data_IF_662049837029
#
_entry.id   IF_662049837029
#
_cell.length_a   1.000
_cell.length_b   1.000
_cell.length_c   1.000
_cell.angle_alpha   90.00
_cell.angle_beta   90.00
_cell.angle_gamma   90.00
#
_symmetry.space_group_name_H-M   'P 1'
#
loop_
_entity.id
_entity.type
_entity.pdbx_description
1 polymer ?
#
# COMPACT_ATOMS: atom_id res chain seq x y z
N UNK A 1 -4.48 28.43 -11.90
CA UNK A 1 -3.03 27.81 -10.72
C UNK A 1 -2.96 26.93 -10.70
N UNK A 2 -3.91 25.89 -10.33
CA UNK A 2 -3.49 24.22 -10.34
C UNK A 2 -2.73 23.38 -11.44
N UNK A 3 -2.91 23.83 -13.49
CA UNK A 3 -2.53 23.76 -14.02
C UNK A 3 -0.99 24.41 -14.14
N UNK A 4 -0.76 25.46 -13.58
CA UNK A 4 0.52 26.15 -13.69
C UNK A 4 1.13 25.28 -13.09
N UNK A 5 0.89 25.00 -11.90
CA UNK A 5 1.58 24.12 -10.70
C UNK A 5 2.20 22.98 -11.15
N UNK A 6 0.92 21.97 -11.64
CA UNK A 6 1.32 20.44 -12.36
C UNK A 6 2.34 20.62 -13.60
N UNK A 7 2.01 21.73 -14.26
CA UNK A 7 3.36 21.79 -15.48
C UNK A 7 4.68 22.69 -14.68
N UNK A 8 4.41 23.39 -14.09
CA UNK A 8 5.90 23.58 -13.00
C UNK A 8 6.23 22.32 -12.75
N UNK A 9 5.74 21.82 -11.97
CA UNK A 9 6.35 20.38 -11.49
C UNK A 9 6.94 19.09 -12.30
N UNK A 10 6.00 18.90 -13.55
CA UNK A 10 6.36 18.01 -14.54
C UNK A 10 7.55 18.39 -15.11
N UNK A 11 7.66 19.89 -15.23
CA UNK A 11 8.67 20.22 -16.15
C UNK A 11 9.97 19.70 -15.29
N UNK A 12 10.08 20.42 -14.10
CA UNK A 12 11.26 19.90 -13.10
C UNK A 12 11.43 18.66 -12.98
N UNK A 13 10.48 17.49 -12.81
CA UNK A 13 11.21 16.06 -13.09
C UNK A 13 11.43 15.77 -14.39
N UNK A 14 11.11 16.15 -15.55
CA UNK A 14 12.08 16.10 -16.51
C UNK A 14 13.29 16.71 -16.45
N UNK A 15 13.17 17.81 -16.11
CA UNK A 15 14.82 18.10 -15.88
C UNK A 15 15.53 17.65 -15.48
N UNK A 16 15.02 17.09 -14.13
CA UNK A 16 16.03 16.26 -12.87
C UNK A 16 16.13 15.10 -13.85
N UNK A 17 15.30 14.45 -14.42
CA UNK A 17 15.71 13.05 -15.23
C UNK A 17 16.55 13.48 -16.50
N UNK A 18 16.46 14.40 -17.52
CA UNK A 18 17.19 14.91 -18.21
C UNK A 18 19.04 15.47 -18.09
N UNK A 19 19.50 15.54 -16.90
CA UNK A 19 20.42 16.22 -15.99
C UNK A 19 21.07 15.66 -15.87
N UNK A 20 20.48 14.24 -15.26
CA UNK A 20 21.43 13.53 -14.70
C UNK A 20 20.79 11.70 -14.79
N UNK A 21 20.85 11.53 -15.76
CA UNK A 21 20.21 10.16 -16.87
C UNK A 21 21.05 9.17 -16.17
N UNK A 22 22.25 9.25 -15.54
CA UNK A 22 22.69 7.86 -14.84
C UNK A 22 22.55 8.18 -13.41
N UNK A 23 22.16 8.88 -12.47
CA UNK A 23 21.09 9.04 -11.98
C UNK A 23 20.06 8.14 -12.03
N UNK A 24 19.25 8.90 -13.05
CA UNK A 24 17.59 8.15 -13.59
C UNK A 24 18.21 6.55 -13.51
N UNK A 25 18.89 6.14 -13.92
CA UNK A 25 19.05 4.71 -14.82
C UNK A 25 19.80 4.04 -13.55
N UNK A 26 20.09 4.34 -12.46
CA UNK A 26 20.91 3.62 -11.36
C UNK A 26 19.56 3.58 -10.77
N UNK A 27 18.61 4.46 -10.37
CA UNK A 27 17.27 4.35 -9.51
C UNK A 27 16.63 3.65 -9.92
N UNK A 28 16.14 3.72 -11.36
CA UNK A 28 15.11 2.64 -11.78
C UNK A 28 15.69 1.15 -11.69
N UNK A 29 16.94 1.39 -11.90
CA UNK A 29 17.53 -0.84 -11.84
C UNK A 29 17.55 -1.02 -10.35
N UNK A 30 17.82 -0.02 -9.39
CA UNK A 30 18.08 -0.32 -7.99
C UNK A 30 15.78 -0.41 -7.92
N UNK A 31 15.28 0.41 -8.56
CA UNK A 31 13.70 -0.18 -8.36
C UNK A 31 13.25 -1.44 -9.38
N UNK A 32 13.75 -2.07 -10.14
CA UNK A 32 13.56 -2.86 -11.01
C UNK A 32 13.79 -4.39 -10.15
N UNK A 33 15.48 -4.20 -9.85
CA UNK A 33 15.77 -5.35 -9.01
C UNK A 33 14.84 -5.75 -7.42
N UNK A 34 14.57 -4.64 -6.70
CA UNK A 34 13.78 -4.59 -6.19
C UNK A 34 12.47 -5.09 -6.29
N UNK A 35 11.94 -4.48 -7.03
CA UNK A 35 10.84 -5.00 -7.90
C UNK A 35 10.33 -7.00 -7.79
N UNK A 36 11.63 -7.10 -8.94
CA UNK A 36 11.78 -8.37 -9.52
C UNK A 36 12.10 -9.54 -8.25
N UNK A 37 12.85 -8.78 -6.97
CA UNK A 37 13.43 -9.89 -6.07
C UNK A 37 12.75 -9.86 -4.95
N UNK A 38 12.08 -8.99 -4.55
CA UNK A 38 11.97 -8.31 -3.37
C UNK A 38 10.38 -8.30 -3.13
N UNK A 39 9.57 -7.82 -4.41
CA UNK A 39 8.18 -7.83 -4.48
C UNK A 39 7.30 -8.76 -5.02
N UNK A 40 7.74 -9.01 -6.39
CA UNK A 40 7.15 -9.81 -7.73
C UNK A 40 6.39 -11.11 -6.69
N UNK A 41 8.05 -11.61 -6.05
CA UNK A 41 8.01 -13.32 -5.95
C UNK A 41 6.66 -13.45 -4.91
N UNK A 42 6.47 -12.70 -4.03
CA UNK A 42 5.90 -12.69 -2.90
C UNK A 42 4.61 -12.04 -2.87
N UNK A 43 4.33 -11.33 -3.82
CA UNK A 43 3.06 -10.42 -4.16
C UNK A 43 1.95 -11.12 -5.25
N UNK A 44 2.90 -11.81 -6.16
CA UNK A 44 2.31 -12.35 -7.45
C UNK A 44 1.29 -13.08 -6.87
N UNK A 45 1.77 -14.69 -6.81
CA UNK A 45 0.93 -15.69 -6.54
C UNK A 45 0.02 -15.24 -5.26
N UNK A 46 0.25 -14.56 -4.49
CA UNK A 46 -0.85 -14.14 -3.25
C UNK A 46 -2.08 -13.43 -3.85
N UNK A 47 -1.33 -12.20 -4.79
CA UNK A 47 -3.08 -11.76 -5.25
C UNK A 47 -3.81 -12.68 -6.27
N UNK A 48 -2.83 -13.65 -7.07
CA UNK A 48 -3.91 -14.40 -7.93
C UNK A 48 -4.85 -15.30 -7.28
N UNK A 49 -4.31 -15.96 -5.48
CA UNK A 49 -5.07 -16.94 -4.89
C UNK A 49 -5.98 -16.02 -4.73
N UNK A 50 -5.87 -15.14 -3.60
CA UNK A 50 -6.52 -13.47 -3.53
C UNK A 50 -7.88 -13.57 -3.81
N UNK A 51 -7.67 -12.73 -5.22
CA UNK A 51 -8.80 -12.48 -6.39
C UNK A 51 -9.57 -13.50 -7.04
N UNK A 52 -8.56 -14.82 -6.81
CA UNK A 52 -9.40 -16.30 -7.08
C UNK A 52 -10.49 -16.83 -6.35
N UNK A 53 -9.69 -16.37 -5.00
CA UNK A 53 -10.84 -17.07 -3.85
C UNK A 53 -11.91 -16.12 -3.38
N UNK A 54 -11.83 -14.56 -3.74
CA UNK A 54 -12.97 -13.45 -3.84
C UNK A 54 -13.86 -13.63 -4.38
N UNK A 55 -13.77 -14.67 -5.70
CA UNK A 55 -14.84 -14.39 -6.80
C UNK A 55 -16.00 -15.56 -6.76
N UNK A 56 -15.57 -16.44 -6.00
CA UNK A 56 -15.92 -17.67 -5.20
C UNK A 56 -16.67 -17.53 -4.14
N UNK A 57 -16.25 -16.59 -2.93
CA UNK A 57 -16.43 -16.17 -1.97
C UNK A 57 -17.99 -15.38 -1.93
N UNK A 58 -18.17 -14.53 -3.37
CA UNK A 58 -19.31 -14.06 -3.11
C UNK A 58 -19.95 -14.09 -4.14
N UNK A 59 -19.86 -15.08 -5.46
CA UNK A 59 -20.67 -15.87 -6.39
C UNK A 59 -21.80 -15.81 -5.89
N UNK A 60 -21.77 -16.34 -4.84
CA UNK A 60 -23.72 -17.57 -4.50
C UNK A 60 -24.29 -17.14 -3.24
N UNK A 61 -24.00 -15.96 -2.86
CA UNK A 61 -24.78 -15.39 -1.68
C UNK A 61 -25.13 -13.77 -1.11
N UNK A 62 -26.58 -13.86 -1.17
CA UNK A 62 -27.44 -12.32 -1.16
C UNK A 62 -26.02 -11.66 0.13
N UNK A 63 -25.39 -11.28 -0.03
CA UNK A 63 -24.27 -10.39 1.12
C UNK A 63 -25.28 -9.47 2.03
N UNK A 64 -24.92 -10.18 3.20
CA UNK A 64 -25.81 -9.65 4.63
C UNK A 64 -24.73 -8.36 5.19
N UNK A 65 -24.95 -7.64 4.64
CA UNK A 65 -24.03 -6.36 5.38
C UNK A 65 -24.11 -6.30 7.05
N UNK A 66 -23.40 -7.48 7.47
CA UNK A 66 -23.27 -7.46 8.75
C UNK A 66 -21.62 -6.82 9.23
N UNK A 67 -21.11 -6.90 10.73
CA UNK A 67 -19.88 -6.34 10.77
C UNK A 67 -19.00 -7.79 10.49
N UNK A 68 -19.45 -8.89 10.49
CA UNK A 68 -18.90 -9.74 10.11
C UNK A 68 -18.34 -10.08 8.50
N UNK A 69 -18.81 -9.44 7.30
CA UNK A 69 -18.71 -9.15 5.86
C UNK A 69 -17.31 -8.13 6.02
N UNK A 70 -17.39 -7.30 7.01
CA UNK A 70 -16.80 -5.91 6.96
C UNK A 70 -15.08 -6.99 7.41
N UNK A 71 -15.03 -7.34 8.31
CA UNK A 71 -14.07 -8.19 8.43
C UNK A 71 -13.67 -8.87 7.70
N UNK A 72 -14.33 -9.88 6.88
CA UNK A 72 -13.94 -10.95 5.73
C UNK A 72 -13.34 -9.70 4.82
N UNK A 73 -13.63 -8.45 4.40
CA UNK A 73 -13.25 -8.09 3.62
C UNK A 73 -11.98 -7.61 4.04
N UNK A 74 -11.96 -6.87 5.01
CA UNK A 74 -10.77 -6.65 6.18
C UNK A 74 -9.51 -7.60 5.73
N UNK A 75 -9.94 -8.94 5.70
CA UNK A 75 -9.05 -9.91 6.06
C UNK A 75 -8.35 -9.90 4.47
N UNK A 76 -9.04 -10.47 3.20
CA UNK A 76 -8.85 -10.60 2.22
C UNK A 76 -8.10 -9.47 1.68
N UNK A 77 -8.36 -8.33 1.78
CA UNK A 77 -7.43 -7.07 1.23
C UNK A 77 -6.33 -6.91 1.86
N UNK A 78 -6.11 -7.24 3.14
CA UNK A 78 -5.03 -6.77 4.17
C UNK A 78 -4.16 -8.09 3.80
N UNK A 79 -4.53 -9.84 3.75
CA UNK A 79 -4.25 -10.43 3.17
C UNK A 79 -2.83 -10.04 2.01
N UNK A 80 -3.55 -9.70 0.60
CA UNK A 80 -2.94 -9.58 -0.76
C UNK A 80 -1.93 -8.03 -0.34
N UNK A 81 -2.03 -7.37 0.54
CA UNK A 81 -1.46 -6.12 0.99
C UNK A 81 -1.94 -4.56 0.52
N UNK A 82 -1.29 -3.90 0.77
CA UNK A 82 -1.55 -2.50 0.04
C UNK A 82 -1.75 -2.18 -1.05
N UNK A 83 -1.85 -2.76 -2.18
CA UNK A 83 -2.05 -2.63 -3.70
C UNK A 83 -3.50 -3.75 -3.91
N UNK A 84 -3.47 -4.75 -3.14
CA UNK A 84 -4.45 -5.70 -3.15
C UNK A 84 -5.92 -4.87 -2.66
N UNK A 85 -5.66 -4.64 -1.05
CA UNK A 85 -6.96 -3.97 -0.65
C UNK A 85 -7.26 -3.10 -1.41
N UNK A 86 -6.86 -2.18 -1.90
CA UNK A 86 -7.43 -1.23 -2.79
C UNK A 86 -8.11 -1.45 -3.74
N UNK A 87 -7.39 -2.71 -4.93
CA UNK A 87 -7.62 -2.51 -5.99
C UNK A 87 -8.87 -4.02 -5.28
N UNK A 88 -9.35 -4.41 -4.25
CA UNK A 88 -10.36 -4.96 -3.80
C UNK A 88 -11.70 -4.30 -3.35
N UNK A 89 -11.58 -2.93 -2.92
CA UNK A 89 -12.22 -2.43 -2.81
C UNK A 89 -12.99 -1.67 -4.09
N UNK A 90 -12.11 -1.17 -4.78
CA UNK A 90 -12.50 -0.68 -6.30
C UNK A 90 -13.28 -1.63 -6.62
N UNK A 91 -13.13 -2.95 -6.88
CA UNK A 91 -13.87 -4.00 -7.44
C UNK A 91 -14.88 -4.37 -6.98
N UNK A 92 -14.92 -4.73 -5.66
CA UNK A 92 -16.50 -4.46 -4.86
C UNK A 92 -17.20 -3.56 -5.01
N UNK A 93 -16.34 -2.20 -5.00
CA UNK A 93 -17.73 -0.95 -5.57
C UNK A 93 -18.05 -1.02 -7.26
N UNK A 94 -16.91 -1.10 -7.91
CA UNK A 94 -17.66 -1.41 -9.27
C UNK A 94 -18.60 -2.65 -9.46
N UNK A 95 -18.72 -3.67 -8.69
CA UNK A 95 -19.56 -4.57 -8.86
C UNK A 95 -20.84 -4.24 -7.95
N UNK A 96 -20.78 -2.91 -7.42
CA UNK A 96 -21.90 -2.21 -6.89
C UNK A 96 -22.54 -2.88 -4.91
N UNK A 97 -21.48 -4.12 -5.03
CA UNK A 97 -21.41 -4.82 -4.09
C UNK A 97 -21.41 -4.04 -2.71
N UNK A 98 -20.51 -2.88 -2.77
CA UNK A 98 -20.43 -1.98 -2.01
C UNK A 98 -20.63 -0.45 -2.36
N UNK A 99 -21.01 0.42 -1.82
CA UNK A 99 -21.50 1.62 -2.23
C UNK A 99 -20.09 2.86 -2.33
N UNK A 100 -20.35 3.73 -2.87
CA UNK A 100 -19.02 4.32 -3.06
C UNK A 100 -18.75 4.93 -1.57
N UNK A 101 -19.57 5.59 -1.19
CA UNK A 101 -19.67 6.17 0.95
C UNK A 101 -18.66 5.08 1.14
N UNK A 102 -18.96 3.54 1.31
CA UNK A 102 -18.75 3.12 2.28
C UNK A 102 -17.04 2.40 1.55
N UNK A 103 -16.94 2.28 0.63
CA UNK A 103 -15.36 2.41 -0.32
C UNK A 103 -14.54 3.32 0.11
N UNK A 104 -14.71 5.06 0.11
CA UNK A 104 -14.15 5.64 0.54
C UNK A 104 -13.39 5.12 1.80
N UNK A 105 -14.20 4.67 2.91
CA UNK A 105 -13.85 4.71 4.08
C UNK A 105 -12.81 3.12 4.24
N UNK A 106 -13.28 2.07 3.41
CA UNK A 106 -13.17 0.60 3.52
C UNK A 106 -11.54 0.76 3.33
N UNK A 107 -11.26 1.67 2.18
CA UNK A 107 -10.01 1.86 1.36
C UNK A 107 -9.04 1.90 1.94
N UNK A 108 -9.39 2.86 3.17
CA UNK A 108 -7.91 3.72 4.48
C UNK A 108 -8.21 2.04 5.00
N UNK A 109 -9.01 1.35 5.69
CA UNK A 109 -9.02 0.81 6.92
C UNK A 109 -8.61 -0.47 6.50
N UNK A 110 -8.80 -1.09 5.27
CA UNK A 110 -8.13 -2.39 4.56
C UNK A 110 -6.90 -2.46 3.84
N UNK A 111 -5.81 -0.94 3.93
CA UNK A 111 -5.12 -0.52 3.81
C UNK A 111 -3.86 -1.37 5.01
N UNK A 112 -3.26 -2.49 4.74
CA UNK A 112 -2.60 -3.49 5.34
C UNK A 112 -1.64 -3.86 4.49
N UNK A 113 -0.12 -4.14 5.43
CA UNK A 113 0.93 -4.99 4.87
C UNK A 113 0.54 -5.60 4.39
N UNK A 114 0.84 -6.64 3.40
CA UNK A 114 0.80 -8.14 3.66
C UNK A 114 0.87 -9.13 4.65
N UNK A 115 0.91 -10.13 4.94
CA UNK A 115 1.75 -11.51 5.67
C UNK A 115 2.77 -11.52 5.25
N UNK A 116 3.02 -12.01 4.24
CA UNK A 116 4.15 -12.42 3.66
C UNK A 116 5.10 -11.30 3.63
N UNK A 117 4.56 -9.94 3.05
CA UNK A 117 6.11 -8.99 2.97
C UNK A 117 6.14 -8.69 4.63
N UNK A 118 5.05 -9.21 5.22
CA UNK A 118 5.85 -8.49 6.70
C UNK A 118 6.98 -9.81 7.41
N UNK A 119 6.53 -11.06 7.48
CA UNK A 119 7.01 -12.37 7.53
C UNK A 119 8.20 -12.43 6.91
N UNK A 120 8.09 -12.26 5.67
CA UNK A 120 8.44 -13.18 4.30
C UNK A 120 9.94 -12.36 4.14
N UNK A 121 9.58 -10.94 3.50
CA UNK A 121 10.48 -9.98 4.02
C UNK A 121 11.26 -9.38 4.66
N UNK A 122 10.44 -8.22 5.27
CA UNK A 122 10.94 -7.50 6.90
C UNK A 122 11.39 -8.57 7.90
N UNK A 123 11.00 -9.84 8.12
CA UNK A 123 11.22 -10.55 8.91
C UNK A 123 12.46 -11.45 8.89
N UNK A 124 12.39 -12.30 7.78
CA UNK A 124 13.48 -12.66 6.93
C UNK A 124 14.65 -12.45 6.70
N UNK A 125 14.66 -11.13 6.23
CA UNK A 125 15.73 -10.03 5.40
C UNK A 125 16.34 -8.57 6.34
N UNK A 126 15.43 -8.19 6.80
CA UNK A 126 15.49 -7.02 7.72
C UNK A 126 15.86 -6.99 9.03
N UNK A 127 15.16 -7.84 9.77
CA UNK A 127 14.95 -8.09 11.10
C UNK A 127 15.81 -9.78 11.83
N UNK A 128 15.82 -10.34 10.83
CA UNK A 128 16.42 -11.20 11.00
C UNK A 128 15.26 -12.65 12.07
N UNK A 129 14.31 -12.12 12.42
CA UNK A 129 13.53 -12.50 13.64
C UNK A 129 11.95 -12.54 13.53
N UNK A 130 11.69 -13.69 13.24
CA UNK A 130 10.57 -14.28 13.07
C UNK A 130 9.02 -13.93 14.23
N UNK A 131 9.68 -13.70 15.25
CA UNK A 131 9.12 -13.03 16.48
C UNK A 131 8.67 -11.53 16.35
N UNK A 132 9.71 -10.95 16.23
CA UNK A 132 9.87 -9.32 15.86
C UNK A 132 8.34 -9.53 14.46
N UNK A 133 9.08 -9.99 13.50
CA UNK A 133 7.84 -9.68 12.20
C UNK A 133 6.22 -9.96 12.61
N UNK A 134 6.22 -11.33 13.41
CA UNK A 134 4.64 -11.67 13.52
C UNK A 134 4.44 -10.25 14.75
N UNK A 135 4.76 -9.96 15.82
CA UNK A 135 4.86 -9.09 16.49
C UNK A 135 4.32 -7.88 16.14
N UNK A 136 5.01 -7.20 14.77
CA UNK A 136 4.86 -6.24 13.99
C UNK A 136 3.42 -6.38 13.10
N UNK A 137 3.48 -7.29 12.29
CA UNK A 137 2.13 -7.82 12.13
C UNK A 137 1.14 -7.66 12.69
N UNK A 138 0.79 -8.16 14.09
CA UNK A 138 0.01 -8.12 14.84
C UNK A 138 -0.38 -6.74 15.14
N UNK A 139 0.54 -5.64 15.66
CA UNK A 139 0.22 -4.46 15.76
C UNK A 139 -0.73 -4.37 14.79
N UNK A 140 0.10 -3.97 13.69
CA UNK A 140 -0.39 -3.04 12.43
C UNK A 140 -2.05 -3.78 11.84
N UNK A 141 -2.16 -5.07 12.27
CA UNK A 141 -3.60 -5.58 11.87
C UNK A 141 -4.45 -5.28 12.77
N UNK A 142 -3.88 -5.44 14.05
CA UNK A 142 -5.02 -4.85 14.98
C UNK A 142 -5.46 -3.32 15.54
N UNK A 143 -4.77 -2.41 14.91
CA UNK A 143 -4.84 -1.16 14.89
C UNK A 143 -5.83 -0.86 13.57
N UNK A 144 -5.76 -1.81 12.27
CA UNK A 144 -6.69 -1.50 11.37
C UNK A 144 -8.05 -2.07 12.13
N UNK A 145 -8.04 -3.45 12.39
CA UNK A 145 -9.41 -4.10 13.15
C UNK A 145 -9.92 -3.08 14.57
N UNK A 146 -9.38 -2.88 14.75
CA UNK A 146 -9.84 -1.21 15.73
C UNK A 146 -10.60 -0.39 15.01
N UNK A 147 -9.95 0.15 13.91
CA UNK A 147 -10.44 1.41 13.45
C UNK A 147 -11.73 0.81 12.63
N UNK A 148 -11.54 -0.49 12.21
CA UNK A 148 -12.76 -0.61 11.79
C UNK A 148 -14.02 -1.27 12.67
N UNK A 149 -13.70 -1.51 13.64
CA UNK A 149 -14.94 -1.72 14.78
C UNK A 149 -15.14 -0.35 15.23
N UNK A 150 -14.83 0.81 15.74
CA UNK A 150 -14.88 2.03 15.11
C UNK A 150 -15.77 2.80 14.14
N UNK A 151 -15.06 2.45 13.13
CA UNK A 151 -15.99 3.13 11.63
C UNK A 151 -17.23 2.26 11.17
N UNK A 152 -17.59 0.73 11.75
CA UNK A 152 -18.68 0.17 10.90
C UNK A 152 -19.92 0.77 11.25
N UNK A 153 -20.29 1.31 12.26
CA UNK A 153 -21.45 1.97 12.89
C UNK A 153 -21.84 3.21 11.34
N UNK A 154 -20.67 4.02 11.37
CA UNK A 154 -20.20 4.98 10.67
C UNK A 154 -20.67 4.71 9.08
N UNK A 155 -20.39 3.58 8.58
CA UNK A 155 -21.00 2.88 7.11
C UNK A 155 -22.11 1.96 7.29
N UNK A 156 -22.63 2.08 8.23
CA UNK A 156 -24.25 1.35 8.50
C UNK A 156 -25.42 2.57 8.26
N UNK A 157 -24.93 3.78 8.57
CA UNK A 157 -25.67 4.81 8.59
C UNK A 157 -26.02 4.99 7.10
N UNK A 158 -25.04 5.46 6.27
CA UNK A 158 -25.42 5.02 4.85
C UNK A 158 -26.02 4.18 3.93
N UNK A 159 -25.99 3.92 5.04
CA UNK A 159 -26.89 2.14 4.01
C UNK A 159 -28.55 2.10 4.56
N UNK A 160 -29.22 3.40 4.40
CA UNK A 160 -30.48 3.33 4.89
C UNK A 160 -31.70 2.36 3.92
N UNK A 161 -30.91 2.21 2.61
CA UNK A 161 -31.74 1.02 1.77
C UNK A 161 -30.92 0.17 1.00
N UNK A 162 -30.12 -0.67 1.52
CA UNK A 162 -29.57 -2.27 0.86
C UNK A 162 -30.41 -3.48 1.08
N UNK A 163 -31.29 -3.50 1.31
CA UNK A 163 -31.52 -5.39 1.22
C UNK A 163 -31.07 -6.14 0.15
N UNK A 164 -30.67 -6.86 0.68
CA UNK A 164 -30.24 -7.98 -0.42
C UNK A 164 -29.95 -7.78 -1.79
N UNK A 165 -28.27 -6.53 -1.93
CA UNK A 165 -28.60 -6.61 -3.66
C UNK A 165 -28.03 -7.98 -4.22
N UNK A 166 -28.36 -8.26 -5.01
CA UNK A 166 -27.69 -9.42 -5.88
C UNK A 166 -26.40 -9.05 -6.37
N UNK A 167 -25.51 -9.72 -6.30
CA UNK A 167 -24.11 -9.63 -6.42
C UNK A 167 -23.68 -9.47 -7.99
N UNK A 168 -24.00 -8.20 -8.31
CA UNK A 168 -23.53 -8.46 -10.36
C UNK A 168 -22.39 -8.76 -10.07
N UNK A 169 -21.45 -9.76 -9.31
CA UNK A 169 -20.09 -10.39 -9.92
C UNK A 169 -20.32 -11.08 -10.59
N UNK A 170 -19.27 -11.05 -11.81
CA UNK A 170 -19.23 -12.00 -12.72
C UNK A 170 -18.54 -12.74 -12.67
N UNK A 171 -18.74 -13.90 -12.77
CA UNK A 171 -17.81 -15.26 -12.41
C UNK A 171 -16.72 -14.90 -12.66
N UNK A 172 -15.36 -14.75 -11.97
CA UNK A 172 -13.75 -14.62 -12.54
C UNK A 172 -13.58 -15.85 -12.65
N UNK A 173 -13.09 -16.41 -13.73
CA UNK A 173 -12.41 -17.79 -13.39
C UNK A 173 -10.54 -17.03 -12.76
N UNK A 174 -9.98 -18.02 -12.82
CA UNK A 174 -8.65 -18.06 -12.20
C UNK A 174 -7.80 -17.09 -13.84
N UNK A 175 -8.39 -17.24 -14.97
CA UNK A 175 -7.59 -16.62 -15.65
C UNK A 175 -7.74 -14.86 -15.79
N UNK A 176 -9.43 -14.67 -15.33
CA UNK A 176 -9.42 -13.33 -14.97
C UNK A 176 -8.53 -12.66 -13.46
N UNK A 177 -8.23 -13.27 -12.97
CA UNK A 177 -7.99 -13.28 -11.58
C UNK A 177 -6.42 -12.92 -11.70
N UNK A 178 -5.94 -13.62 -12.88
CA UNK A 178 -4.44 -14.03 -13.25
C UNK A 178 -3.76 -12.19 -13.65
N UNK A 179 -5.17 -11.99 -14.77
CA UNK A 179 -5.03 -10.96 -15.59
C UNK A 179 -5.17 -10.19 -14.64
N UNK A 180 -5.75 -9.89 -13.93
CA UNK A 180 -6.27 -8.11 -12.76
C UNK A 180 -4.48 -8.35 -11.80
N UNK A 181 -4.33 -9.46 -11.55
CA UNK A 181 -3.41 -9.34 -10.33
C UNK A 181 -2.00 -8.78 -11.49
N UNK A 182 -1.84 -9.55 -12.45
CA UNK A 182 -0.71 -9.13 -13.27
C UNK A 182 -0.77 -7.23 -13.52
N UNK A 183 -2.11 -6.75 -14.17
CA UNK A 183 -2.23 -5.15 -13.84
C UNK A 183 -2.03 -4.70 -12.92
N UNK A 184 -2.14 -5.39 -11.26
CA UNK A 184 -1.66 -4.54 -10.45
C UNK A 184 -0.18 -4.84 -9.70
N UNK A 185 0.30 -5.74 -10.77
CA UNK A 185 1.95 -5.79 -10.27
C UNK A 185 2.44 -4.75 -11.32
N UNK A 186 1.53 -4.75 -12.40
CA UNK A 186 1.96 -3.48 -13.11
C UNK A 186 2.11 -2.19 -12.65
N UNK A 187 1.05 -1.90 -11.96
CA UNK A 187 0.95 -0.82 -11.18
C UNK A 187 2.42 -0.47 -9.97
N UNK A 188 2.36 -1.59 -9.31
CA UNK A 188 3.62 -1.47 -8.19
C UNK A 188 5.02 -1.78 -8.94
N UNK A 189 5.24 -2.04 -9.87
CA UNK A 189 6.69 -1.86 -10.58
C UNK A 189 6.29 -1.04 -11.10
N UNK A 190 5.85 0.18 -11.94
CA UNK A 190 5.91 0.94 -12.39
C UNK A 190 6.39 2.61 -11.21
N UNK A 191 5.35 2.36 -10.10
CA UNK A 191 5.49 2.93 -8.89
C UNK A 191 6.86 2.76 -8.23
N UNK A 192 7.10 1.85 -7.98
CA UNK A 192 8.61 1.66 -7.25
C UNK A 192 9.57 2.21 -8.06
N UNK A 193 9.55 1.39 -9.41
CA UNK A 193 10.92 2.42 -10.31
C UNK A 193 10.89 3.65 -10.56
N UNK A 194 9.60 4.33 -10.69
CA UNK A 194 9.59 5.46 -10.95
C UNK A 194 10.11 6.41 -9.93
N UNK A 195 9.59 6.44 -8.16
CA UNK A 195 9.84 6.48 -7.11
C UNK A 195 11.54 6.33 -6.81
N UNK A 196 12.20 5.66 -7.07
CA UNK A 196 13.45 5.09 -6.36
C UNK A 196 14.34 5.56 -7.49
N UNK A 197 13.75 6.21 -8.96
CA UNK A 197 14.60 7.16 -10.10
C UNK A 197 14.33 8.59 -9.42
N UNK A 198 13.56 8.95 -8.84
CA UNK A 198 13.52 10.11 -8.38
C UNK A 198 13.97 10.45 -7.10
N UNK A 199 14.16 9.28 -6.19
CA UNK A 199 15.31 9.22 -5.14
C UNK A 199 16.25 9.57 -5.44
N UNK A 200 16.98 8.61 -6.33
CA UNK A 200 18.43 8.77 -6.66
C UNK A 200 19.00 9.81 -7.46
N UNK A 201 17.83 10.43 -8.12
CA UNK A 201 18.41 11.72 -9.21
C UNK A 201 18.32 12.91 -7.36
N UNK A 202 17.43 12.76 -6.45
CA UNK A 202 17.32 14.00 -5.28
C UNK A 202 18.74 13.85 -4.78
N UNK A 203 18.94 12.23 -4.50
CA UNK A 203 20.21 12.11 -3.78
C UNK A 203 21.88 12.62 -4.59
N UNK A 204 21.56 12.40 -5.87
CA UNK A 204 22.69 12.95 -6.67
C UNK A 204 22.93 14.30 -6.39
N UNK A 205 21.45 15.24 -6.82
CA UNK A 205 21.54 16.79 -6.76
C UNK A 205 22.34 17.32 -5.22
N UNK A 206 21.59 16.48 -4.42
CA UNK A 206 22.07 16.85 -3.34
C UNK A 206 23.78 16.45 -2.91
N UNK A 207 24.14 15.73 -3.33
CA UNK A 207 25.28 15.09 -3.41
C UNK A 207 26.62 16.17 -3.91
N UNK A 208 26.04 16.87 -5.49
CA UNK A 208 26.38 17.83 -6.23
C UNK A 208 26.48 19.04 -5.36
N UNK A 209 25.60 19.68 -4.52
CA UNK A 209 25.73 20.56 -3.48
C UNK A 209 27.00 20.62 -2.75
N UNK A 210 27.12 21.94 -2.23
CA UNK A 210 27.89 22.25 -1.14
C UNK A 210 27.67 21.72 0.72
N UNK A 211 26.51 20.75 0.56
CA UNK A 211 25.89 20.70 1.52
C UNK A 211 26.32 19.40 2.09
N UNK A 212 27.16 18.70 3.21
CA UNK A 212 27.42 17.29 3.28
C UNK A 212 26.25 16.46 3.48
N UNK A 213 26.40 15.22 2.67
CA UNK A 213 25.38 14.52 2.44
C UNK A 213 25.91 13.06 3.54
N UNK A 214 24.66 12.52 4.27
CA UNK A 214 24.76 11.36 5.21
C UNK A 214 23.69 9.98 4.97
N UNK A 215 24.22 9.09 5.42
CA UNK A 215 23.16 8.14 5.17
C UNK A 215 22.21 8.00 5.53
N UNK A 216 21.81 8.73 6.58
CA UNK A 216 20.72 9.18 7.11
C UNK A 216 20.02 9.86 6.47
N UNK A 217 20.42 10.94 5.67
CA UNK A 217 19.26 11.75 4.30
C UNK A 217 19.49 10.99 3.30
N UNK A 218 20.10 9.59 2.85
CA UNK A 218 19.91 8.72 1.33
C UNK A 218 18.60 7.66 2.52
N UNK A 219 19.23 7.24 3.73
CA UNK A 219 17.75 6.70 4.38
C UNK A 219 15.98 7.03 4.24
N UNK A 220 16.45 8.81 4.76
CA UNK A 220 15.15 9.68 4.47
C UNK A 220 14.30 9.47 2.99
N UNK A 221 15.34 9.89 2.03
CA UNK A 221 14.69 10.14 0.80
C UNK A 221 14.01 9.03 0.36
N UNK A 222 14.93 7.85 0.08
CA UNK A 222 14.47 6.65 0.14
C UNK A 222 13.23 5.60 0.48
N UNK A 223 13.14 6.36 2.14
CA UNK A 223 11.96 5.81 2.67
C UNK A 223 10.67 6.67 2.90
N UNK A 224 10.93 8.14 1.82
CA UNK A 224 9.60 9.26 1.58
C UNK A 224 9.03 8.87 0.53
N UNK A 225 9.84 8.34 -0.44
CA UNK A 225 8.97 8.17 -1.93
C UNK A 225 8.96 6.43 -1.68
N UNK A 226 9.86 5.40 -1.56
CA UNK A 226 9.63 4.36 -1.53
C UNK A 226 10.10 3.38 -0.42
N UNK A 227 9.13 2.19 0.29
CA UNK A 227 9.19 2.36 1.46
C UNK A 227 10.72 0.84 1.27
N UNK A 228 10.17 0.36 0.08
CA UNK A 228 11.34 -1.14 0.78
C UNK A 228 12.61 -0.72 0.45
N UNK A 229 12.63 0.60 -0.66
CA UNK A 229 14.47 0.92 -0.83
C UNK A 229 14.60 1.56 0.36
N UNK A 230 13.46 2.24 0.89
CA UNK A 230 13.59 2.87 2.66
C UNK A 230 14.30 1.53 3.90
N UNK A 231 13.79 0.31 3.32
CA UNK A 231 14.03 -0.78 4.16
C UNK A 231 15.05 -1.50 4.19
N UNK A 232 15.47 -1.67 2.59
CA UNK A 232 16.84 -2.52 2.06
C UNK A 232 18.12 -1.31 2.63
N UNK A 233 17.80 0.16 2.48
CA UNK A 233 18.97 1.25 3.07
C UNK A 233 18.91 1.14 4.73
N UNK A 234 17.97 1.01 4.98
CA UNK A 234 17.71 0.93 7.13
C UNK A 234 18.54 -0.77 6.75
N UNK A 235 18.30 -1.73 6.62
CA UNK A 235 18.93 -3.08 6.62
C UNK A 235 20.73 -2.87 6.86
N UNK A 236 21.15 -1.79 5.90
CA UNK A 236 22.38 -2.22 5.61
C UNK A 236 23.45 -1.29 6.61
N UNK A 237 22.45 -0.21 7.14
CA UNK A 237 22.97 0.48 8.48
C UNK A 237 22.46 0.62 9.91
N UNK A 238 22.11 -1.24 9.81
CA UNK A 238 21.90 -1.94 11.58
C UNK A 238 20.61 -0.79 12.07
N UNK A 239 19.42 -0.01 11.91
CA UNK A 239 18.91 0.91 12.42
C UNK A 239 17.82 -0.17 13.60
N UNK A 240 17.67 1.27 14.34
CA UNK A 240 16.81 0.04 15.27
C UNK A 240 15.59 0.06 14.90
N UNK A 241 14.33 -0.62 15.51
CA UNK A 241 12.92 -1.44 14.53
C UNK A 241 12.01 -0.43 14.67
N UNK A 242 12.39 0.65 15.63
CA UNK A 242 11.58 1.67 15.85
C UNK A 242 11.39 2.54 14.07
N UNK A 243 12.84 2.54 13.83
CA UNK A 243 12.93 3.28 12.15
C UNK A 243 12.23 2.53 11.06
N UNK A 244 12.42 1.00 11.22
CA UNK A 244 11.87 0.53 10.16
C UNK A 244 10.02 0.36 10.44
N UNK A 245 9.68 0.72 11.49
CA UNK A 245 8.29 1.07 12.01
C UNK A 245 7.31 1.71 11.23
N UNK A 246 8.53 3.41 11.85
CA UNK A 246 8.32 4.60 11.31
C UNK A 246 8.18 4.16 9.51
N UNK A 247 9.28 3.53 9.08
CA UNK A 247 9.33 3.48 7.29
C UNK A 247 8.18 2.72 6.79
N UNK A 248 7.69 1.45 7.77
CA UNK A 248 6.13 0.44 6.97
C UNK A 248 4.94 1.81 7.55
N UNK A 249 4.91 2.48 8.15
CA UNK A 249 3.53 3.28 8.73
C UNK A 249 3.52 4.53 7.76
N UNK A 250 4.82 4.96 7.14
CA UNK A 250 4.72 5.79 6.51
C UNK A 250 4.47 5.56 4.39
N UNK A 251 4.54 4.40 4.24
CA UNK A 251 4.50 3.51 3.00
C UNK A 251 4.94 4.19 2.18
N UNK A 252 5.43 5.10 1.99
CA UNK A 252 6.33 6.25 1.03
C UNK A 252 5.01 6.38 -0.05
N UNK A 253 5.51 7.79 -0.79
CA UNK A 253 4.51 8.44 -1.81
C UNK A 253 4.26 6.86 -3.15
N UNK A 254 5.01 6.41 -3.27
CA UNK A 254 4.72 4.94 -3.82
C UNK A 254 3.78 3.83 -3.99
N UNK A 255 3.37 3.93 -2.72
CA UNK A 255 1.92 3.25 -2.29
C UNK A 255 1.04 3.95 -2.35
N UNK A 256 0.94 5.22 -1.71
CA UNK A 256 -0.18 6.24 -1.85
C UNK A 256 -0.44 6.42 -3.16
N UNK A 257 0.57 6.75 -4.13
CA UNK A 257 0.10 6.26 -5.22
C UNK A 257 -0.78 5.22 -6.12
N UNK A 258 -0.13 4.23 -5.43
CA UNK A 258 -1.03 2.97 -6.15
C UNK A 258 -2.53 2.90 -5.98
N UNK A 259 -2.45 3.47 -4.64
CA UNK A 259 -3.83 3.41 -4.08
C UNK A 259 -4.67 4.73 -4.89
N UNK A 260 -3.89 5.83 -5.06
CA UNK A 260 -4.73 6.96 -5.81
C UNK A 260 -4.85 6.56 -6.89
N UNK A 261 -4.24 5.89 -7.66
CA UNK A 261 -4.38 5.25 -9.48
C UNK A 261 -6.00 4.56 -9.50
N UNK A 262 -6.03 3.52 -8.71
CA UNK A 262 -6.52 2.27 -8.45
C UNK A 262 -7.99 3.26 -7.75
N UNK A 263 -8.25 3.77 -6.67
CA UNK A 263 -9.51 4.71 -6.07
C UNK A 263 -9.80 5.49 -7.71
N UNK A 264 -8.92 6.13 -8.11
CA UNK A 264 -9.76 7.56 -9.09
C UNK A 264 -10.22 6.99 -10.08
N UNK A 265 -10.37 5.52 -10.60
CA UNK A 265 -10.73 4.84 -11.64
C UNK A 265 -12.27 4.41 -11.08
N UNK A 266 -12.86 4.56 -9.82
CA UNK A 266 -13.91 4.67 -9.71
C UNK A 266 -14.77 6.14 -8.84
N UNK A 267 -13.70 7.28 -8.75
CA UNK A 267 -14.06 8.21 -8.63
C UNK A 267 -13.99 8.22 -7.11
N UNK A 268 -13.33 7.47 -6.27
CA UNK A 268 -13.41 7.59 -4.76
C UNK A 268 -12.85 8.61 -4.45
N UNK A 269 -12.93 9.26 -2.63
CA UNK A 269 -12.59 10.40 -2.58
C UNK A 269 -11.16 9.79 -1.47
N UNK A 270 -9.93 10.18 -2.01
CA UNK A 270 -9.01 9.74 -1.43
C UNK A 270 -8.75 10.68 -0.15
N UNK A 271 -9.58 11.68 0.58
CA UNK A 271 -9.52 11.85 1.69
C UNK A 271 -9.53 11.47 2.57
N UNK A 272 -10.61 10.17 2.97
CA UNK A 272 -11.41 9.43 3.90
C UNK A 272 -9.54 8.18 4.13
N UNK A 273 -9.24 7.96 3.03
CA UNK A 273 -8.02 6.90 2.71
C UNK A 273 -6.99 7.90 3.94
N UNK A 274 -6.81 9.16 3.51
CA UNK A 274 -5.64 9.95 4.15
C UNK A 274 -5.88 10.00 5.57
N UNK A 275 -6.90 10.33 6.22
CA UNK A 275 -7.55 10.36 7.17
C UNK A 275 -7.36 9.33 8.10
N UNK A 276 -7.98 7.84 7.28
CA UNK A 276 -7.63 6.73 8.17
C UNK A 276 -6.30 6.06 8.31
N UNK A 277 -4.96 6.67 7.14
CA UNK A 277 -3.75 6.23 7.63
C UNK A 277 -3.02 7.03 8.33
N UNK A 278 -3.71 8.44 8.84
CA UNK A 278 -2.74 9.18 9.83
C UNK A 278 -3.35 7.86 11.38
N UNK A 279 -5.09 8.14 10.96
CA UNK A 279 -5.27 7.89 12.36
C UNK A 279 -4.88 6.28 12.99
N UNK A 280 -4.41 4.93 11.57
CA UNK A 280 -3.82 3.95 12.12
C UNK A 280 -2.73 4.12 12.19
N UNK A 281 -1.52 5.03 11.86
CA UNK A 281 -0.45 5.59 12.60
C UNK A 281 -0.30 5.96 13.56
N UNK A 282 -0.74 6.73 13.85
CA UNK A 282 -1.60 6.94 15.46
C UNK A 282 -1.46 5.91 16.17
N UNK A 283 -2.35 5.11 16.46
CA UNK A 283 -2.78 4.05 16.70
C UNK A 283 -1.85 3.15 16.89
N UNK A 284 -0.94 2.73 15.74
CA UNK A 284 0.24 1.91 16.21
C UNK A 284 1.49 2.72 16.84
N UNK A 285 1.46 3.95 16.38
CA UNK A 285 2.82 4.32 17.83
C UNK A 285 2.11 3.97 19.17
N UNK A 286 0.47 4.50 19.76
CA UNK A 286 0.20 4.16 21.06
C UNK A 286 0.26 2.59 21.71
N UNK A 287 -0.08 1.82 20.04
CA UNK A 287 0.34 0.43 20.53
C UNK A 287 1.84 0.30 21.02
N UNK A 288 3.31 0.51 19.75
CA UNK A 288 4.47 0.27 20.29
C UNK A 288 4.84 1.00 21.17
N UNK A 289 4.01 2.10 21.61
CA UNK A 289 4.51 2.99 23.07
C UNK A 289 3.97 2.08 24.71
N UNK A 290 3.12 0.88 24.35
CA UNK A 290 2.49 0.79 25.30
C UNK A 290 2.79 -1.13 25.53
N UNK A 291 3.37 -1.41 24.07
CA UNK A 291 3.89 -2.83 24.23
C UNK A 291 5.27 -3.22 23.86
N UNK A 292 6.22 -2.43 22.94
CA UNK A 292 7.79 -1.72 23.20
C UNK A 292 8.14 -1.21 23.43
N UNK A 293 8.28 -1.64 24.99
CA UNK A 293 9.33 -0.96 25.85
C UNK A 293 10.55 -0.20 25.36
#
# INVERSE_FOLDING_TARGET
>A
MQRVVTLFFIGFLLALFLVQPSATYDGANFGMQLFTTKLLPYLLPYLIVSKWFMSILFQHSPVRKNFFFYCQLYLIGALGGYPSGAATIVHLAESEVISKPQANHLLGIVHAPSPIFIIGYVGAEILHSFQQALLLLVIFHVANLVLLVFSWKTFLYDSSNTSLLPSNMKKESFASSVTKSAQTMLIVGATVIFFTAVSQNLIQAWKTSSIPFTESMQLAIYSLFEMTAGLEVAHHMSVSIIIIIVIILWNGWSIHMQVYVLAKSMSLRVKHYLFYRIAHSMLVFVICILFLK
#
